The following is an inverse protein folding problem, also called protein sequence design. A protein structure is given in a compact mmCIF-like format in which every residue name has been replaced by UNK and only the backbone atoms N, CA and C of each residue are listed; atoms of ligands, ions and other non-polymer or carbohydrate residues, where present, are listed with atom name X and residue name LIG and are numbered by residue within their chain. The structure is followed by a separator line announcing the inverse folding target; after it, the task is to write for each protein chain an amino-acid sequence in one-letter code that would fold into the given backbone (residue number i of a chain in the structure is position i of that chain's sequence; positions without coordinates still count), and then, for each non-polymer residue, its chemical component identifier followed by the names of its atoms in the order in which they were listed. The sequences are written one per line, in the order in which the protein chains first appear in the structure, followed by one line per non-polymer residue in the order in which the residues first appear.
data_IF_689406337788
#
_entry.id   IF_689406337788
#
_cell.length_a   1.000
_cell.length_b   1.000
_cell.length_c   1.000
_cell.angle_alpha   90.00
_cell.angle_beta   90.00
_cell.angle_gamma   90.00
#
_symmetry.space_group_name_H-M   'P 1'
#
loop_
_entity.id
_entity.type
_entity.pdbx_description
1 polymer ?
#
# COMPACT_ATOMS: atom_id res chain seq x y z
N UNK A 1 -15.14 36.38 -19.53
CA UNK A 1 -15.51 35.81 -19.02
C UNK A 1 -14.76 34.44 -20.21
N UNK A 2 -14.25 34.15 -18.79
CA UNK A 2 -13.31 32.91 -19.75
C UNK A 2 -13.74 32.29 -20.57
N UNK A 3 -13.02 32.02 -21.47
CA UNK A 3 -13.34 30.83 -22.63
C UNK A 3 -12.74 29.64 -23.03
N UNK A 4 -13.46 28.70 -22.36
CA UNK A 4 -13.00 27.72 -21.57
C UNK A 4 -13.30 26.70 -23.53
N UNK A 5 -11.90 26.31 -23.87
CA UNK A 5 -12.50 25.38 -25.10
C UNK A 5 -11.31 24.08 -24.74
N UNK A 6 -12.10 22.84 -25.84
CA UNK A 6 -11.08 21.62 -25.02
C UNK A 6 -9.75 21.98 -26.10
N UNK A 7 -8.70 21.04 -25.95
CA UNK A 7 -7.56 21.36 -26.54
C UNK A 7 -7.82 20.94 -28.20
N UNK A 8 -8.59 19.92 -28.50
CA UNK A 8 -9.01 20.12 -30.36
C UNK A 8 -9.35 21.23 -30.58
N UNK A 9 -10.35 21.75 -30.06
CA UNK A 9 -11.14 22.93 -31.00
C UNK A 9 -9.75 24.75 -30.44
N UNK A 10 -9.46 24.45 -29.59
CA UNK A 10 -7.64 25.24 -29.54
C UNK A 10 -6.98 24.97 -30.39
N UNK A 11 -6.29 24.00 -30.67
CA UNK A 11 -5.30 23.76 -31.26
C UNK A 11 -5.97 23.52 -32.84
N UNK A 12 -7.23 23.61 -33.55
CA UNK A 12 -7.98 23.63 -34.69
C UNK A 12 -8.00 25.51 -35.08
N UNK A 13 -8.73 26.62 -33.90
CA UNK A 13 -8.85 27.46 -33.61
C UNK A 13 -7.51 28.21 -33.63
N UNK A 14 -6.50 28.29 -33.60
CA UNK A 14 -5.41 28.81 -33.70
C UNK A 14 -4.27 28.25 -34.13
N UNK A 15 -4.16 26.85 -35.07
CA UNK A 15 -3.24 26.33 -36.06
C UNK A 15 -1.90 26.07 -35.10
N UNK A 16 -2.34 25.54 -33.83
CA UNK A 16 -1.03 25.23 -32.85
C UNK A 16 -1.45 23.39 -32.88
N UNK A 17 0.07 22.94 -32.54
CA UNK A 17 -0.09 21.11 -32.44
C UNK A 17 -0.62 20.75 -30.90
N UNK A 18 -1.87 20.13 -31.06
CA UNK A 18 -2.20 19.35 -29.62
C UNK A 18 -0.84 19.42 -28.57
N UNK A 19 0.44 18.84 -28.94
CA UNK A 19 1.57 18.72 -28.33
C UNK A 19 1.67 19.41 -27.41
N UNK A 20 1.90 20.80 -28.43
CA UNK A 20 2.58 22.30 -27.66
C UNK A 20 1.12 22.95 -27.31
N UNK A 21 0.36 22.27 -27.04
CA UNK A 21 -0.72 22.41 -25.98
C UNK A 21 -0.77 22.28 -24.79
N UNK A 22 -0.61 20.57 -24.90
CA UNK A 22 -0.45 19.69 -23.73
C UNK A 22 0.77 19.93 -22.68
N UNK A 23 1.84 20.23 -23.64
CA UNK A 23 3.20 21.21 -23.11
C UNK A 23 3.08 22.53 -22.19
N UNK A 24 2.71 23.16 -22.86
CA UNK A 24 2.38 24.44 -22.23
C UNK A 24 1.46 24.35 -21.40
N UNK A 25 0.33 23.71 -20.94
CA UNK A 25 -0.42 23.33 -19.75
C UNK A 25 0.56 22.88 -18.63
N UNK A 26 0.78 21.30 -19.07
CA UNK A 26 2.13 21.29 -18.28
C UNK A 26 3.04 21.81 -17.14
N UNK A 27 3.42 23.19 -18.39
CA UNK A 27 4.40 23.64 -17.71
C UNK A 27 3.67 24.88 -16.71
N UNK A 28 2.48 24.87 -16.74
CA UNK A 28 1.42 25.91 -16.49
C UNK A 28 1.05 27.49 -17.18
N UNK A 29 1.74 27.47 -18.54
CA UNK A 29 2.11 28.54 -19.02
C UNK A 29 0.19 28.92 -19.37
N UNK A 30 -1.19 28.13 -19.59
CA UNK A 30 -1.89 28.37 -20.28
C UNK A 30 -3.21 27.59 -18.69
N UNK A 31 -4.18 28.49 -18.28
CA UNK A 31 -4.89 28.32 -17.55
C UNK A 31 -5.70 26.73 -18.07
N UNK A 32 -5.88 25.78 -16.95
CA UNK A 32 -6.53 24.55 -17.85
C UNK A 32 -7.60 24.09 -16.55
N UNK A 33 -8.68 23.93 -16.85
CA UNK A 33 -8.95 23.27 -15.77
C UNK A 33 -9.90 22.01 -16.52
N UNK A 34 -10.05 20.64 -15.45
CA UNK A 34 -11.11 19.21 -15.74
C UNK A 34 -12.57 19.84 -15.69
N UNK A 35 -13.25 19.23 -16.74
CA UNK A 35 -14.79 19.63 -16.42
C UNK A 35 -15.37 18.45 -17.10
N UNK A 36 -15.98 17.47 -16.16
CA UNK A 36 -16.60 16.75 -16.62
C UNK A 36 -15.87 15.37 -17.47
N UNK A 37 -14.38 15.58 -17.25
CA UNK A 37 -13.20 14.56 -17.13
C UNK A 37 -12.71 15.11 -18.29
N UNK A 38 -12.76 16.17 -19.07
CA UNK A 38 -11.80 16.98 -20.67
C UNK A 38 -11.05 17.80 -19.65
N UNK A 39 -10.15 18.16 -20.42
CA UNK A 39 -9.50 19.26 -20.19
C UNK A 39 -9.80 20.19 -21.08
N UNK A 40 -9.99 21.51 -20.33
CA UNK A 40 -10.25 22.54 -21.01
C UNK A 40 -9.31 23.53 -20.98
N UNK A 41 -9.04 24.45 -21.50
CA UNK A 41 -7.73 25.33 -21.66
C UNK A 41 -8.51 26.83 -21.89
N UNK A 42 -7.76 27.69 -21.11
CA UNK A 42 -8.48 29.69 -21.16
C UNK A 42 -7.82 29.91 -22.25
N UNK A 43 -9.18 30.47 -23.43
CA UNK A 43 -8.66 31.16 -24.68
C UNK A 43 -7.97 32.59 -24.17
N UNK A 44 -8.07 33.09 -23.78
CA UNK A 44 -7.71 34.78 -22.99
C UNK A 44 -6.31 34.44 -22.71
N UNK A 45 -6.11 33.08 -21.55
CA UNK A 45 -4.83 32.99 -21.06
C UNK A 45 -4.18 32.44 -22.13
N UNK A 46 -4.19 31.80 -23.22
CA UNK A 46 -3.14 31.51 -24.15
C UNK A 46 -2.90 32.64 -25.13
N UNK A 47 -4.37 33.85 -25.43
CA UNK A 47 -3.69 34.80 -26.14
C UNK A 47 -2.93 35.68 -25.47
N UNK A 48 -2.92 36.05 -24.47
CA UNK A 48 -1.83 36.61 -23.12
C UNK A 48 -0.62 35.99 -23.15
N UNK A 49 -0.40 34.50 -22.87
CA UNK A 49 0.74 34.09 -23.70
C UNK A 49 1.48 34.30 -24.78
N UNK A 50 0.55 34.15 -25.50
CA UNK A 50 1.28 34.73 -27.27
C UNK A 50 1.61 35.55 -27.22
N UNK A 51 1.14 36.39 -26.68
CA UNK A 51 0.78 38.07 -27.15
C UNK A 51 2.37 38.53 -25.86
N UNK A 52 2.55 37.89 -25.20
CA UNK A 52 4.31 38.26 -24.15
C UNK A 52 4.99 37.54 -25.09
N UNK A 53 5.05 36.60 -25.57
CA UNK A 53 6.29 35.77 -25.97
C UNK A 53 6.34 36.05 -28.21
N UNK A 54 5.40 37.22 -28.16
CA UNK A 54 5.55 37.87 -29.85
C UNK A 54 6.87 38.16 -29.44
N UNK A 55 7.65 37.70 -30.80
CA UNK A 55 9.10 38.22 -30.78
C UNK A 55 9.47 40.00 -30.77
N UNK A 56 9.83 39.62 -29.63
CA UNK A 56 10.36 40.75 -29.39
C UNK A 56 12.17 40.54 -29.91
N UNK A 57 12.71 41.52 -30.40
CA UNK A 57 14.32 41.09 -31.18
C UNK A 57 14.59 40.44 -30.29
N UNK A 58 16.21 39.92 -30.78
CA UNK A 58 17.53 39.52 -30.38
C UNK A 58 18.06 40.15 -29.49
N UNK A 59 17.42 41.12 -28.56
CA UNK A 59 18.04 42.43 -27.56
C UNK A 59 18.57 40.96 -26.16
N UNK A 60 20.00 41.37 -26.10
CA UNK A 60 20.45 40.70 -24.86
C UNK A 60 19.53 40.37 -23.23
N UNK A 61 18.59 41.42 -22.91
CA UNK A 61 17.57 41.27 -22.15
C UNK A 61 16.59 40.08 -22.29
N UNK A 62 15.84 40.35 -23.61
CA UNK A 62 15.02 38.98 -24.07
C UNK A 62 15.51 37.70 -24.01
N UNK A 63 16.76 37.52 -24.46
CA UNK A 63 17.69 36.22 -24.25
C UNK A 63 18.39 35.92 -23.18
N UNK A 64 18.01 36.94 -21.94
CA UNK A 64 18.30 35.98 -20.79
C UNK A 64 17.13 36.04 -20.17
N UNK A 65 15.82 36.68 -20.21
CA UNK A 65 14.86 36.05 -20.25
C UNK A 65 14.01 34.71 -20.33
N UNK A 66 14.86 34.58 -21.37
CA UNK A 66 14.22 32.95 -22.51
C UNK A 66 14.99 32.29 -21.84
N UNK A 67 16.56 33.07 -21.04
CA UNK A 67 17.29 31.50 -20.25
C UNK A 67 16.67 31.30 -19.01
N UNK A 68 16.39 32.13 -18.44
CA UNK A 68 15.48 32.13 -16.86
C UNK A 68 14.61 31.37 -17.07
N UNK A 69 13.81 31.34 -17.97
CA UNK A 69 12.24 31.10 -18.45
C UNK A 69 12.77 29.55 -18.62
N UNK A 70 13.78 28.97 -19.50
CA UNK A 70 14.26 27.66 -20.08
C UNK A 70 14.74 26.73 -18.82
N UNK A 71 15.22 27.26 -17.28
CA UNK A 71 15.69 26.93 -16.75
C UNK A 71 14.64 26.49 -15.67
N UNK A 72 13.47 27.54 -15.40
CA UNK A 72 12.48 27.27 -14.57
C UNK A 72 11.71 26.63 -15.24
N UNK A 73 11.35 26.04 -16.49
CA UNK A 73 10.91 24.94 -16.72
C UNK A 73 11.87 23.74 -16.96
N UNK A 74 13.02 23.46 -16.65
CA UNK A 74 13.88 22.08 -16.84
C UNK A 74 13.26 21.78 -15.28
N UNK A 75 13.62 23.07 -14.02
CA UNK A 75 13.24 22.78 -12.67
C UNK A 75 12.14 22.06 -12.45
N UNK A 76 11.35 22.77 -13.29
CA UNK A 76 9.54 22.03 -13.08
C UNK A 76 9.61 20.77 -13.51
N UNK A 77 9.81 20.65 -14.83
CA UNK A 77 10.35 19.01 -15.40
C UNK A 77 11.09 18.23 -14.58
N UNK A 78 11.99 18.17 -14.29
CA UNK A 78 12.90 17.79 -13.01
C UNK A 78 12.19 17.22 -11.50
N UNK A 79 11.77 18.59 -11.17
CA UNK A 79 10.77 17.86 -9.98
C UNK A 79 9.60 16.99 -9.94
N UNK A 80 9.24 17.16 -10.92
CA UNK A 80 7.97 16.56 -11.62
C UNK A 80 8.45 14.63 -12.04
N UNK A 81 9.96 14.71 -12.69
CA UNK A 81 10.64 13.25 -12.93
C UNK A 81 11.16 12.89 -11.49
N UNK A 82 11.91 13.94 -10.68
CA UNK A 82 12.40 13.21 -9.31
C UNK A 82 11.00 12.53 -7.83
N UNK A 83 9.85 13.32 -7.89
CA UNK A 83 8.90 12.86 -7.75
C UNK A 83 7.97 11.40 -8.08
N UNK A 84 7.97 11.07 -9.27
CA UNK A 84 7.97 9.98 -10.04
C UNK A 84 8.69 8.88 -9.61
N UNK A 85 9.96 9.11 -10.10
CA UNK A 85 11.35 8.56 -9.27
C UNK A 85 11.12 7.99 -7.95
N UNK A 86 10.60 8.87 -6.75
CA UNK A 86 10.66 8.30 -5.79
C UNK A 86 9.71 7.65 -5.29
N UNK A 87 8.18 8.04 -6.00
CA UNK A 87 6.94 6.90 -5.85
C UNK A 87 7.34 5.18 -6.56
N UNK A 88 8.35 5.41 -7.35
CA UNK A 88 8.91 3.86 -8.42
C UNK A 88 9.59 3.19 -7.40
N UNK A 89 10.91 4.02 -6.53
CA UNK A 89 11.34 3.44 -5.29
C UNK A 89 10.87 3.10 -4.07
N UNK A 90 9.70 3.51 -3.58
CA UNK A 90 8.59 3.32 -3.07
C UNK A 90 8.03 1.77 -3.13
N UNK A 91 7.66 1.96 -4.64
CA UNK A 91 6.80 0.80 -5.05
C UNK A 91 7.59 -0.24 -4.34
N UNK A 92 9.04 -0.47 -5.61
CA UNK A 92 9.92 -1.30 -5.31
C UNK A 92 10.40 -2.15 -3.93
N UNK A 93 10.30 -1.09 -2.97
CA UNK A 93 10.29 -1.35 -1.11
C UNK A 93 9.52 -2.23 -0.96
N UNK A 94 8.48 -1.97 -1.80
CA UNK A 94 6.92 -2.61 -0.73
C UNK A 94 6.60 -3.62 -1.48
N UNK A 95 7.53 -3.88 -2.93
CA UNK A 95 7.34 -4.87 -3.09
C UNK A 95 6.62 -6.63 -2.85
N UNK A 96 7.62 -6.75 -1.86
CA UNK A 96 6.71 -8.23 -1.07
C UNK A 96 5.34 -7.99 -0.26
N UNK A 97 5.27 -6.71 -0.20
CA UNK A 97 3.74 -6.57 0.03
C UNK A 97 3.04 -7.03 -0.60
N UNK A 98 2.98 -6.30 -1.82
CA UNK A 98 2.11 -6.71 -3.17
C UNK A 98 1.92 -8.18 -3.14
N UNK A 99 3.63 -9.08 -3.07
CA UNK A 99 2.94 -10.21 -3.17
C UNK A 99 2.05 -10.85 -2.32
N UNK A 100 2.29 -10.47 -1.10
CA UNK A 100 1.39 -11.04 0.19
C UNK A 100 0.27 -10.87 -0.28
N UNK A 101 -0.03 -9.94 -1.10
CA UNK A 101 -1.52 -9.52 -0.88
C UNK A 101 -2.34 -10.24 -2.50
N UNK A 102 -1.45 -9.90 -3.34
CA UNK A 102 -1.95 -10.81 -4.25
C UNK A 102 -1.97 -12.31 -4.63
N UNK A 103 -1.11 -13.48 -3.58
CA UNK A 103 -1.33 -14.41 -2.61
C UNK A 103 -2.46 -14.53 -1.91
N UNK A 104 -2.78 -13.71 -1.15
CA UNK A 104 -4.16 -13.33 -0.40
C UNK A 104 -5.38 -13.69 -1.04
N UNK A 105 -5.54 -12.53 -2.68
CA UNK A 105 -6.18 -12.48 -3.44
C UNK A 105 -6.41 -13.69 -4.27
N UNK A 106 -5.60 -14.40 -4.58
CA UNK A 106 -5.46 -15.88 -5.23
C UNK A 106 -6.18 -16.83 -4.13
N UNK A 107 -5.78 -16.89 -2.82
CA UNK A 107 -7.11 -17.69 -2.20
C UNK A 107 -8.47 -17.77 -2.34
N UNK A 108 -8.82 -16.42 -3.14
CA UNK A 108 -10.26 -16.64 -2.84
C UNK A 108 -10.56 -17.05 -4.53
N UNK A 109 -9.98 -17.65 -4.86
CA UNK A 109 -10.18 -18.27 -6.54
C UNK A 109 -10.31 -19.59 -6.23
N UNK A 110 -11.45 -20.18 -6.15
CA UNK A 110 -11.85 -21.48 -5.67
C UNK A 110 -10.69 -22.54 -6.90
N UNK A 111 -11.09 -21.97 -8.36
CA UNK A 111 -10.30 -23.21 -9.23
C UNK A 111 -9.01 -23.18 -9.64
N UNK A 112 -8.38 -23.86 -9.40
CA UNK A 112 -6.57 -24.38 -9.12
C UNK A 112 -6.06 -23.68 -10.33
N UNK A 113 -6.58 -23.62 -11.65
CA UNK A 113 -5.91 -23.50 -12.69
C UNK A 113 -6.08 -21.81 -13.16
N UNK A 114 -7.48 -21.07 -12.94
CA UNK A 114 -7.56 -19.81 -12.71
C UNK A 114 -6.88 -19.11 -11.66
N UNK A 115 -6.71 -19.78 -10.70
CA UNK A 115 -5.93 -19.26 -9.60
C UNK A 115 -4.22 -19.18 -10.08
N UNK A 116 -3.85 -20.29 -10.61
CA UNK A 116 -2.59 -19.90 -10.94
C UNK A 116 -2.39 -19.41 -12.25
N UNK A 117 -3.21 -18.66 -13.00
CA UNK A 117 -3.55 -17.96 -14.18
C UNK A 117 -3.12 -16.45 -13.60
N UNK A 118 -3.81 -16.33 -12.07
CA UNK A 118 -3.88 -15.02 -11.68
C UNK A 118 -2.46 -14.54 -10.86
N UNK A 119 -1.75 -15.40 -10.35
CA UNK A 119 -0.79 -15.50 -9.47
C UNK A 119 0.77 -15.47 -10.33
N UNK A 120 -0.02 -16.30 -11.80
CA UNK A 120 1.50 -15.64 -12.49
C UNK A 120 1.37 -14.31 -13.06
N UNK A 121 0.15 -14.34 -13.34
CA UNK A 121 0.39 -12.95 -14.37
C UNK A 121 -0.02 -11.95 -13.34
N UNK A 122 -0.07 -11.58 -12.43
CA UNK A 122 -0.73 -10.36 -11.36
C UNK A 122 1.59 -10.43 -10.70
N UNK A 123 1.58 -11.58 -10.61
CA UNK A 123 3.21 -11.41 -9.99
C UNK A 123 4.15 -10.97 -11.43
N UNK A 124 4.11 -10.87 -12.83
CA UNK A 124 4.37 -10.32 -13.75
C UNK A 124 5.02 -11.32 -14.69
N UNK A 125 4.55 -12.46 -14.77
CA UNK A 125 5.11 -13.25 -15.86
C UNK A 125 4.37 -12.93 -16.70
N UNK A 126 4.48 -13.22 -18.78
CA UNK A 126 3.94 -12.54 -19.62
C UNK A 126 2.84 -13.51 -19.77
N UNK A 127 2.07 -12.83 -20.50
CA UNK A 127 0.99 -13.72 -20.98
C UNK A 127 0.68 -14.65 -21.55
N UNK A 128 1.57 -14.67 -23.14
CA UNK A 128 1.50 -15.77 -23.88
C UNK A 128 2.48 -16.79 -23.18
N UNK A 129 3.26 -16.84 -21.84
CA UNK A 129 3.53 -17.86 -21.33
C UNK A 129 2.88 -18.54 -21.08
N UNK A 130 1.45 -18.03 -19.88
CA UNK A 130 0.65 -18.84 -19.41
C UNK A 130 -0.69 -18.74 -20.20
N UNK A 131 -0.15 -18.40 -21.29
CA UNK A 131 -1.55 -18.86 -22.78
C UNK A 131 -0.94 -20.14 -22.89
N UNK A 132 0.29 -20.51 -23.13
CA UNK A 132 0.85 -21.89 -23.32
C UNK A 132 0.83 -23.25 -22.78
N UNK A 133 1.44 -22.63 -20.95
CA UNK A 133 0.89 -23.55 -20.06
C UNK A 133 -0.18 -23.97 -19.96
N UNK A 134 -1.00 -23.59 -19.90
CA UNK A 134 -2.48 -23.41 -20.20
C UNK A 134 -3.05 -24.22 -21.00
N UNK A 135 -2.53 -24.20 -22.48
CA UNK A 135 -3.41 -24.34 -23.47
C UNK A 135 -4.23 -23.55 -24.04
N UNK A 136 -4.30 -21.99 -23.54
CA UNK A 136 -4.90 -21.24 -23.95
C UNK A 136 -4.81 -19.92 -25.33
N UNK A 137 -5.37 -19.81 -26.26
CA UNK A 137 -4.94 -18.39 -26.68
C UNK A 137 -4.68 -17.09 -26.08
N UNK A 138 -3.65 -16.54 -26.59
CA UNK A 138 -3.74 -15.00 -25.65
C UNK A 138 -5.10 -14.28 -25.50
N UNK A 139 -5.70 -14.18 -25.84
CA UNK A 139 -7.19 -13.42 -25.97
C UNK A 139 -8.09 -14.25 -24.50
N UNK A 140 -8.25 -15.31 -24.68
CA UNK A 140 -8.82 -16.33 -23.91
C UNK A 140 -8.55 -16.21 -22.48
N UNK A 141 -6.53 -16.19 -22.49
CA UNK A 141 -6.08 -15.79 -21.18
C UNK A 141 -6.02 -14.37 -20.80
N UNK A 142 -6.23 -13.59 -21.63
CA UNK A 142 -6.78 -12.00 -20.99
C UNK A 142 -8.24 -11.78 -20.74
N UNK A 143 -9.02 -12.76 -21.65
CA UNK A 143 -10.79 -12.79 -20.81
C UNK A 143 -10.70 -13.03 -19.46
N UNK A 144 -10.27 -14.86 -19.40
CA UNK A 144 -10.13 -14.94 -18.09
C UNK A 144 -9.57 -14.06 -17.25
N UNK A 145 -8.48 -13.64 -16.97
CA UNK A 145 -7.81 -12.57 -16.38
C UNK A 145 -8.54 -11.70 -16.21
N UNK A 146 -8.91 -10.73 -16.58
CA UNK A 146 -10.13 -9.79 -16.54
C UNK A 146 -11.27 -10.09 -15.84
N UNK A 147 -11.77 -11.13 -16.29
CA UNK A 147 -12.79 -11.50 -15.14
C UNK A 147 -12.75 -12.22 -13.98
N UNK A 148 -11.42 -12.48 -13.24
CA UNK A 148 -10.94 -12.93 -12.81
C UNK A 148 -10.81 -11.68 -11.34
N UNK A 149 -9.96 -10.68 -12.25
CA UNK A 149 -10.14 -9.15 -11.42
C UNK A 149 -11.58 -8.99 -11.33
N UNK A 150 -12.30 -8.61 -11.82
CA UNK A 150 -13.42 -8.36 -11.98
C UNK A 150 -14.46 -9.17 -10.89
N UNK A 151 -14.27 -10.22 -10.85
CA UNK A 151 -15.08 -10.97 -9.38
C UNK A 151 -14.49 -10.84 -8.45
N UNK A 152 -13.21 -10.60 -8.17
CA UNK A 152 -12.28 -10.28 -6.69
C UNK A 152 -12.50 -9.02 -6.75
N UNK A 153 -12.83 -7.51 -7.47
CA UNK A 153 -13.05 -6.42 -6.82
C UNK A 153 -14.78 -6.74 -6.71
N UNK A 154 -15.71 -6.86 -7.23
CA UNK A 154 -16.87 -7.24 -6.49
C UNK A 154 -17.17 -8.02 -5.32
N UNK A 155 -16.02 -8.44 -4.41
CA UNK A 155 -15.78 -9.12 -3.46
C UNK A 155 -14.70 -8.85 -2.69
N UNK A 156 -14.65 -7.49 -2.44
CA UNK A 156 -13.51 -7.16 -1.21
C UNK A 156 -14.33 -7.30 -0.07
N UNK A 157 -15.05 -7.88 0.25
CA UNK A 157 -15.31 -7.71 1.77
C UNK A 157 -15.19 -9.18 2.02
N UNK A 158 -15.05 -10.01 0.90
CA UNK A 158 -14.32 -11.69 1.50
C UNK A 158 -13.19 -11.39 2.24
N UNK A 159 -12.27 -10.53 2.24
CA UNK A 159 -11.08 -10.32 2.76
C UNK A 159 -11.29 -9.89 3.93
N UNK A 160 -11.86 -8.75 4.54
CA UNK A 160 -11.95 -8.02 5.55
C UNK A 160 -12.89 -9.44 6.56
N UNK A 161 -13.77 -9.75 5.87
CA UNK A 161 -14.42 -10.86 6.54
C UNK A 161 -13.08 -12.52 6.96
N UNK A 162 -12.57 -12.44 6.27
CA UNK A 162 -11.21 -13.56 6.36
C UNK A 162 -10.51 -12.88 7.60
N UNK A 163 -10.34 -11.92 7.98
CA UNK A 163 -9.37 -11.82 8.59
C UNK A 163 -10.46 -11.84 10.35
N UNK A 164 -11.49 -11.00 9.95
CA UNK A 164 -12.91 -10.85 11.50
C UNK A 164 -13.04 -12.98 11.27
N UNK A 165 -13.16 -13.30 10.81
CA UNK A 165 -13.60 -14.62 11.16
C UNK A 165 -12.04 -16.03 12.12
N UNK A 166 -10.81 -15.26 11.26
CA UNK A 166 -9.88 -16.01 11.95
C UNK A 166 -9.42 -15.60 13.42
N UNK A 167 -9.71 -13.97 13.21
CA UNK A 167 -9.94 -13.47 14.87
C UNK A 167 -10.68 -14.07 15.76
N UNK A 168 -12.09 -13.99 15.30
CA UNK A 168 -13.07 -14.88 15.95
C UNK A 168 -12.98 -16.46 16.19
N UNK A 169 -11.96 -16.66 15.34
CA UNK A 169 -11.89 -18.45 15.46
C UNK A 169 -10.75 -18.87 16.09
N UNK A 170 -9.84 -17.91 16.60
CA UNK A 170 -8.96 -18.05 17.67
C UNK A 170 -8.79 -17.36 19.04
N UNK A 171 -9.55 -16.25 18.93
CA UNK A 171 -10.33 -14.96 20.41
C UNK A 171 -11.14 -15.24 20.51
N UNK A 172 -12.22 -16.08 19.71
CA UNK A 172 -13.72 -15.46 20.33
C UNK A 172 -14.16 -16.02 21.34
N UNK A 173 -13.48 -16.96 22.10
CA UNK A 173 -13.65 -17.21 23.71
C UNK A 173 -13.61 -16.66 24.45
N UNK A 174 -12.42 -15.61 24.28
CA UNK A 174 -12.16 -14.36 25.15
C UNK A 174 -13.01 -13.03 25.06
N UNK A 175 -14.59 -13.18 24.50
CA UNK A 175 -15.54 -12.28 24.10
C UNK A 175 -14.73 -10.81 24.30
N UNK A 176 -13.60 -10.55 23.43
CA UNK A 176 -13.04 -9.16 23.41
C UNK A 176 -12.68 -8.78 21.85
N UNK A 177 -12.87 -7.68 21.43
CA UNK A 177 -12.56 -7.09 19.51
C UNK A 177 -10.95 -7.07 19.82
N UNK A 178 -10.17 -6.93 20.47
CA UNK A 178 -8.93 -6.83 20.46
C UNK A 178 -8.30 -7.98 21.88
N UNK A 179 -8.13 -8.71 21.48
CA UNK A 179 -7.33 -10.30 22.33
C UNK A 179 -5.86 -9.39 23.07
N UNK A 180 -5.44 -8.52 22.64
CA UNK A 180 -4.20 -7.70 23.66
C UNK A 180 -4.80 -7.00 24.82
N UNK A 181 -6.00 -7.07 24.87
CA UNK A 181 -6.36 -6.35 26.32
C UNK A 181 -7.29 -7.41 26.91
N UNK A 182 -7.14 -8.92 26.58
CA UNK A 182 -7.25 -9.69 27.82
C UNK A 182 -6.82 -10.00 29.32
N UNK A 183 -7.15 -9.84 30.38
CA UNK A 183 -6.88 -9.74 31.47
C UNK A 183 -5.65 -11.05 31.55
N UNK A 184 -4.76 -10.95 32.41
CA UNK A 184 -3.66 -11.90 32.62
C UNK A 184 -4.42 -13.02 33.76
N UNK A 185 -5.32 -12.50 34.37
CA UNK A 185 -6.14 -13.67 35.29
C UNK A 185 -6.88 -15.06 34.42
N UNK A 186 -7.24 -14.33 33.24
CA UNK A 186 -8.15 -15.11 32.51
C UNK A 186 -6.77 -15.91 31.66
N UNK A 187 -5.79 -16.05 31.92
CA UNK A 187 -4.67 -16.78 31.05
C UNK A 187 -3.72 -17.55 31.93
N UNK A 188 -3.17 -16.75 32.81
CA UNK A 188 -2.31 -17.52 34.30
C UNK A 188 -3.01 -17.86 35.44
N UNK A 189 -2.21 -18.36 36.19
CA UNK A 189 -2.00 -18.95 37.82
C UNK A 189 -2.41 -17.71 38.21
N UNK A 190 -2.69 -17.68 39.53
CA UNK A 190 -2.10 -16.94 40.50
C UNK A 190 -1.34 -16.30 40.93
N UNK A 191 -0.25 -16.96 40.97
CA UNK A 191 1.17 -16.94 41.17
C UNK A 191 1.81 -16.44 40.10
N UNK A 192 1.46 -16.68 38.71
CA UNK A 192 1.95 -15.52 37.83
C UNK A 192 1.42 -14.34 37.59
N UNK A 193 0.06 -14.08 37.86
CA UNK A 193 -0.89 -12.97 38.13
C UNK A 193 0.38 -12.05 38.93
N UNK A 194 0.50 -12.61 40.76
CA UNK A 194 0.22 -11.87 41.05
C UNK A 194 2.17 -11.43 41.13
N UNK A 195 3.23 -12.31 40.82
CA UNK A 195 4.27 -11.55 40.24
C UNK A 195 4.17 -10.33 38.99
N UNK A 196 3.80 -10.88 38.32
CA UNK A 196 3.45 -9.48 36.71
C UNK A 196 2.47 -8.64 37.12
N UNK A 197 1.85 -8.56 38.67
CA UNK A 197 1.07 -7.54 39.09
C UNK A 197 1.63 -6.78 39.75
N UNK A 198 3.17 -7.15 40.77
CA UNK A 198 3.66 -6.44 41.55
C UNK A 198 4.70 -5.24 40.18
N UNK A 199 4.88 -5.62 39.14
CA UNK A 199 5.31 -4.49 38.02
C UNK A 199 4.16 -4.16 36.58
N UNK A 200 3.00 -3.96 37.34
CA UNK A 200 2.31 -3.13 37.08
C UNK A 200 1.39 -3.92 35.19
N UNK A 201 1.74 -5.31 35.60
CA UNK A 201 1.22 -5.52 34.33
C UNK A 201 0.19 -6.38 34.34
N UNK A 202 -0.97 -5.78 34.03
CA UNK A 202 -2.38 -6.87 34.17
C UNK A 202 -3.02 -7.40 32.64
N UNK A 203 -2.34 -7.18 31.35
CA UNK A 203 -3.49 -7.32 30.05
C UNK A 203 -1.94 -7.92 29.52
N UNK A 204 -2.54 -8.54 28.42
CA UNK A 204 -1.45 -9.38 27.81
C UNK A 204 -1.13 -8.22 26.99
N UNK A 205 -1.36 -7.32 26.51
CA UNK A 205 -0.22 -6.18 25.13
C UNK A 205 0.63 -5.66 26.71
N UNK A 206 0.30 -5.66 28.36
CA UNK A 206 1.44 -4.96 28.74
C UNK A 206 2.45 -6.00 28.91
N UNK A 207 2.10 -7.57 29.14
CA UNK A 207 3.16 -8.45 29.19
C UNK A 207 4.18 -8.86 27.86
N UNK A 208 3.21 -8.31 26.61
CA UNK A 208 4.34 -8.27 25.17
C UNK A 208 4.76 -7.18 25.04
N UNK A 209 4.61 -5.88 25.55
CA UNK A 209 5.33 -5.39 25.17
C UNK A 209 6.40 -5.20 26.14
N UNK A 210 6.23 -5.70 27.77
CA UNK A 210 7.62 -5.38 28.33
C UNK A 210 8.64 -6.79 27.96
N UNK A 211 7.92 -8.00 27.40
CA UNK A 211 8.91 -9.08 26.95
C UNK A 211 9.40 -7.99 25.61
N UNK A 212 9.09 -7.46 24.47
CA UNK A 212 9.46 -6.68 23.48
C UNK A 212 10.69 -6.01 24.10
N UNK A 213 10.87 -5.17 25.10
CA UNK A 213 11.56 -4.35 25.65
C UNK A 213 12.93 -5.26 26.87
N UNK A 214 12.75 -6.25 26.72
CA UNK A 214 13.66 -7.02 27.90
C UNK A 214 13.82 -8.52 27.56
N UNK A 215 13.36 -8.52 26.89
CA UNK A 215 13.37 -10.40 26.03
C UNK A 215 12.58 -11.21 26.98
N UNK A 216 11.91 -12.39 26.31
CA UNK A 216 11.34 -13.31 27.00
C UNK A 216 12.14 -14.04 28.40
N UNK A 217 13.36 -14.26 28.52
CA UNK A 217 14.18 -14.64 29.30
C UNK A 217 14.29 -14.13 30.61
N UNK A 218 13.97 -12.81 30.90
CA UNK A 218 13.88 -11.72 32.16
C UNK A 218 12.37 -12.06 32.76
N UNK A 219 11.66 -12.65 32.35
CA UNK A 219 10.45 -12.87 33.09
C UNK A 219 10.93 -14.44 34.03
N UNK A 220 11.83 -15.02 33.61
CA UNK A 220 12.33 -16.16 34.52
C UNK A 220 13.30 -15.86 35.74
N UNK A 221 13.68 -14.23 35.73
CA UNK A 221 14.56 -13.62 36.98
C UNK A 221 13.92 -12.69 37.69
N UNK A 222 12.45 -13.03 37.22
CA UNK A 222 11.83 -11.90 38.35
C UNK A 222 11.37 -12.95 39.66
N UNK A 223 11.25 -11.69 40.75
CA UNK A 223 10.75 -12.46 41.88
C UNK A 223 9.75 -13.03 42.07
N UNK A 224 9.34 -14.36 42.18
CA UNK A 224 7.99 -15.02 42.08
C UNK A 224 7.66 -15.88 40.60
N UNK A 225 8.42 -15.79 39.63
CA UNK A 225 8.43 -16.16 38.14
C UNK A 225 10.07 -17.16 38.70
N UNK A 226 9.77 -18.19 38.97
CA UNK A 226 10.80 -19.59 38.67
C UNK A 226 10.86 -20.31 37.19
N UNK A 227 11.07 -21.19 37.20
CA UNK A 227 11.33 -21.98 35.86
C UNK A 227 9.65 -22.61 35.56
N UNK A 228 8.97 -23.19 36.20
CA UNK A 228 7.81 -23.89 35.94
C UNK A 228 6.88 -22.87 35.82
N UNK A 229 6.62 -21.64 36.73
CA UNK A 229 5.50 -20.43 36.29
C UNK A 229 6.03 -19.80 35.03
N UNK A 230 7.34 -19.53 34.28
CA UNK A 230 7.48 -19.21 33.93
C UNK A 230 7.63 -19.90 31.75
N UNK A 231 7.49 -21.33 32.55
CA UNK A 231 7.17 -22.66 31.47
C UNK A 231 5.80 -22.19 30.94
N UNK A 232 4.85 -22.07 32.25
CA UNK A 232 3.04 -21.95 32.01
C UNK A 232 3.16 -20.95 31.63
N UNK A 233 3.05 -19.59 31.75
CA UNK A 233 3.22 -18.52 30.93
C UNK A 233 3.43 -18.97 29.46
N UNK A 234 4.70 -19.06 28.69
CA UNK A 234 4.81 -19.28 28.01
C UNK A 234 3.74 -20.39 26.61
N UNK A 235 3.83 -21.62 27.67
CA UNK A 235 2.56 -22.61 27.12
C UNK A 235 1.42 -22.02 26.92
N UNK A 236 0.54 -21.18 28.20
CA UNK A 236 -0.60 -20.79 27.83
C UNK A 236 -0.65 -19.82 26.80
N UNK A 237 0.46 -18.68 26.60
CA UNK A 237 0.40 -17.85 25.48
C UNK A 237 0.57 -18.88 23.91
N UNK A 238 1.73 -19.16 24.04
CA UNK A 238 1.44 -20.50 22.90
C UNK A 238 0.04 -21.25 22.57
N UNK A 239 -0.56 -21.68 23.59
CA UNK A 239 -1.61 -22.45 23.47
C UNK A 239 -3.09 -22.14 22.76
N UNK A 240 -2.46 -20.17 23.40
CA UNK A 240 -3.80 -19.07 22.76
C UNK A 240 -3.52 -18.88 21.37
N UNK A 241 -2.09 -19.03 21.26
CA UNK A 241 -1.72 -18.31 19.93
C UNK A 241 -1.45 -17.35 19.89
N UNK A 242 -0.80 -16.70 20.59
CA UNK A 242 -0.43 -14.78 20.98
C UNK A 242 0.96 -15.86 20.41
N UNK A 243 2.16 -16.84 20.56
CA UNK A 243 3.31 -16.58 20.43
C UNK A 243 3.26 -17.53 19.47
N UNK A 244 4.59 -17.79 18.79
CA UNK A 244 5.14 -18.57 17.75
C UNK A 244 6.59 -19.11 18.42
N UNK A 245 6.88 -20.55 17.78
CA UNK A 245 8.39 -20.74 18.56
C UNK A 245 9.33 -20.95 17.00
N UNK A 246 10.02 -19.93 16.34
CA UNK A 246 10.62 -19.83 15.46
C UNK A 246 11.73 -21.57 15.52
N UNK A 247 12.76 -21.66 14.16
CA UNK A 247 13.15 -23.16 14.29
C UNK A 247 14.67 -22.66 15.19
N UNK A 248 15.06 -21.83 15.17
CA UNK A 248 15.91 -21.11 16.35
C UNK A 248 15.55 -21.39 17.35
N UNK A 249 14.91 -21.74 17.93
CA UNK A 249 14.27 -21.73 19.41
C UNK A 249 13.68 -20.44 19.71
N UNK A 250 13.76 -19.46 19.41
CA UNK A 250 13.37 -18.09 19.53
C UNK A 250 11.63 -17.95 19.78
N UNK A 251 11.38 -17.09 20.44
CA UNK A 251 9.80 -16.52 20.56
C UNK A 251 9.38 -15.87 19.89
N UNK A 252 8.24 -15.56 18.93
CA UNK A 252 7.65 -14.64 18.39
C UNK A 252 6.82 -14.53 18.52
N UNK A 253 5.89 -13.31 18.22
CA UNK A 253 4.67 -13.57 17.80
C UNK A 253 4.28 -13.59 16.74
N UNK A 254 2.54 -14.46 17.08
CA UNK A 254 1.38 -14.81 16.05
C UNK A 254 1.25 -13.58 15.06
N UNK A 255 1.25 -13.94 13.68
CA UNK A 255 1.00 -12.92 12.79
C UNK A 255 -0.07 -11.63 13.29
N UNK A 256 -1.17 -12.88 13.85
CA UNK A 256 -2.67 -11.68 14.24
C UNK A 256 -1.95 -10.63 15.26
N UNK A 257 -1.52 -11.58 16.18
CA UNK A 257 -1.32 -10.60 17.06
C UNK A 257 0.22 -9.29 17.08
N UNK A 258 1.15 -9.46 16.24
CA UNK A 258 2.15 -9.00 15.79
C UNK A 258 1.67 -6.97 14.83
N UNK A 259 0.75 -7.68 14.07
CA UNK A 259 -0.74 -6.67 13.32
C UNK A 259 -0.85 -5.59 14.65
N UNK A 260 -1.33 -6.05 15.77
CA UNK A 260 -2.01 -5.19 16.46
C UNK A 260 -0.90 -4.39 17.32
N UNK A 261 0.05 -4.71 17.48
CA UNK A 261 1.49 -4.03 17.93
C UNK A 261 2.37 -3.42 17.62
N UNK A 262 2.48 -3.44 16.34
CA UNK A 262 2.79 -2.51 15.09
C UNK A 262 2.71 -0.72 15.81
#
# INVERSE_FOLDING_TARGET
MANWLTIKQLSAKRGLTESTLRNWTNLGYITSATIDGIIMLDDDSLTSYLNVHQTKGLNKESLEKLIKEKESEYEIVLSQLDDELFLLKTQKLHQPLFHIIIKELGQLITDASQREIFLSISCGETISRVAVRHNMTYQDTINTYSELLINLSKNTERIATFRDRAMTSLFGKYNTDDPTNIPLRRMFSDRACNALFKLNIHTVHQLLQYTAQNGWPRLKRLEGLGEITYNEIINALYNANFIVFHENKSIGLSPEISALIL
#
